data_IF_243714260723
#
_entry.id   IF_243714260723
#
_cell.length_a   1.000
_cell.length_b   1.000
_cell.length_c   1.000
_cell.angle_alpha   90.00
_cell.angle_beta   90.00
_cell.angle_gamma   90.00
#
_symmetry.space_group_name_H-M   'P 1'
#
loop_
_entity.id
_entity.type
_entity.pdbx_description
1 polymer ?
#
# COMPACT_ATOMS: atom_id res chain seq x y z
N UNK A 1 -9.75 -32.16 -5.35
CA UNK A 1 -8.88 -30.80 -5.78
C UNK A 1 -9.25 -29.83 -5.20
N UNK A 2 -10.17 -29.51 -4.67
CA UNK A 2 -10.39 -28.12 -3.90
C UNK A 2 -9.56 -28.13 -2.57
N UNK A 3 -9.20 -28.95 -1.86
CA UNK A 3 -8.73 -29.34 -0.84
C UNK A 3 -6.95 -28.75 -0.26
N UNK A 4 -6.30 -29.38 -1.58
CA UNK A 4 -4.52 -28.95 -1.91
C UNK A 4 -4.51 -27.13 -2.01
N UNK A 5 -5.33 -26.78 -3.26
CA UNK A 5 -4.75 -25.33 -3.70
C UNK A 5 -5.47 -24.35 -2.13
N UNK A 6 -6.52 -24.72 -1.95
CA UNK A 6 -6.97 -24.16 -0.54
C UNK A 6 -5.84 -24.28 0.68
N UNK A 7 -5.55 -25.32 0.46
CA UNK A 7 -4.26 -25.49 2.21
C UNK A 7 -2.77 -24.69 1.34
N UNK A 8 -2.68 -25.02 0.36
CA UNK A 8 -1.50 -23.88 -0.27
C UNK A 8 -2.27 -22.31 -0.36
N UNK A 9 -3.19 -22.08 -0.63
CA UNK A 9 -3.54 -20.34 0.01
C UNK A 9 -3.15 -19.87 1.17
N UNK A 10 -4.09 -21.23 2.13
CA UNK A 10 -3.18 -20.50 3.60
C UNK A 10 -2.47 -20.94 3.70
N UNK A 11 -0.72 -20.78 3.09
CA UNK A 11 0.43 -20.44 3.49
C UNK A 11 0.48 -19.39 2.67
N UNK A 12 0.01 -18.61 2.40
CA UNK A 12 -0.29 -17.57 1.62
C UNK A 12 0.64 -17.10 0.40
N UNK A 13 0.73 -18.22 -0.46
CA UNK A 13 1.19 -18.44 -1.58
C UNK A 13 0.37 -18.87 -2.63
N UNK A 14 0.16 -18.33 -3.67
CA UNK A 14 -0.82 -18.56 -4.50
C UNK A 14 -0.44 -19.42 -6.34
N UNK A 15 -0.45 -19.64 -6.64
CA UNK A 15 -0.30 -20.39 -8.13
C UNK A 15 -0.31 -19.65 -9.20
N UNK A 16 0.86 -19.54 -10.34
CA UNK A 16 0.95 -19.05 -11.52
C UNK A 16 -0.46 -18.89 -12.03
N UNK A 17 -0.63 -17.39 -12.31
CA UNK A 17 -1.80 -17.39 -12.98
C UNK A 17 -2.89 -17.51 -11.83
N UNK A 18 -2.73 -17.73 -10.84
CA UNK A 18 -3.96 -17.08 -9.83
C UNK A 18 -4.39 -16.36 -9.32
N UNK A 19 -5.57 -16.43 -8.38
CA UNK A 19 -6.26 -14.49 -8.09
C UNK A 19 -5.19 -14.56 -7.04
N UNK A 20 -5.00 -13.57 -7.23
CA UNK A 20 -4.07 -13.09 -5.51
C UNK A 20 -5.11 -11.83 -4.88
N UNK A 21 -6.44 -11.78 -5.69
CA UNK A 21 -7.17 -10.51 -5.02
C UNK A 21 -8.10 -11.65 -4.17
N UNK A 22 -8.34 -12.92 -4.49
CA UNK A 22 -9.10 -13.32 -3.21
C UNK A 22 -8.62 -13.53 -1.99
N UNK A 23 -9.15 -13.56 -1.47
CA UNK A 23 -8.49 -13.83 0.23
C UNK A 23 -7.60 -15.36 0.59
N UNK A 24 -6.33 -15.05 0.81
CA UNK A 24 -5.15 -16.07 1.37
C UNK A 24 -5.90 -17.05 2.91
N UNK A 25 -6.69 -16.36 3.00
CA UNK A 25 -6.72 -16.84 4.93
C UNK A 25 -5.97 -17.00 5.78
N UNK A 26 -4.46 -15.84 5.56
CA UNK A 26 -3.90 -16.03 6.63
C UNK A 26 -3.75 -15.12 7.81
N UNK A 27 -2.54 -14.87 8.41
CA UNK A 27 -2.93 -13.90 9.79
C UNK A 27 -3.67 -12.61 9.95
N UNK A 28 -2.72 -11.78 8.47
CA UNK A 28 -3.09 -10.44 8.58
C UNK A 28 -3.49 -10.58 6.56
N UNK A 29 -4.52 -10.27 5.85
CA UNK A 29 -4.39 -9.21 4.86
C UNK A 29 -4.72 -7.80 4.70
N UNK A 30 -3.97 -6.92 3.83
CA UNK A 30 -3.86 -5.41 3.85
C UNK A 30 -4.77 -5.24 2.58
N UNK A 31 -5.74 -4.64 2.60
CA UNK A 31 -6.29 -3.58 1.54
C UNK A 31 -6.40 -2.36 1.35
N UNK A 32 -5.75 -1.74 0.58
CA UNK A 32 -5.49 -0.19 0.52
C UNK A 32 -5.53 0.52 -0.59
N UNK A 33 -6.79 1.57 -0.64
CA UNK A 33 -6.80 2.23 -1.70
C UNK A 33 -6.53 3.99 -1.71
N UNK A 34 -6.02 4.52 -2.79
CA UNK A 34 -5.54 5.64 -3.05
C UNK A 34 -5.79 6.72 -3.86
N UNK A 35 -6.21 8.04 -3.47
CA UNK A 35 -7.29 8.41 -3.90
C UNK A 35 -6.36 9.77 -4.14
N UNK A 36 -6.27 10.43 -5.55
CA UNK A 36 -5.47 11.43 -5.61
C UNK A 36 -5.60 12.65 -6.81
N UNK A 37 -5.69 13.71 -6.54
CA UNK A 37 -6.27 15.31 -6.92
C UNK A 37 -5.40 16.40 -6.92
N UNK A 38 -4.79 16.29 -8.18
CA UNK A 38 -3.68 17.03 -8.53
C UNK A 38 -3.88 18.42 -8.98
N UNK A 39 -4.94 18.72 -9.29
CA UNK A 39 -5.35 19.78 -9.38
C UNK A 39 -5.71 20.82 -7.82
N UNK A 40 -6.21 19.85 -6.68
CA UNK A 40 -6.07 20.74 -5.68
C UNK A 40 -5.29 20.03 -4.55
N UNK A 41 -4.25 19.52 -4.95
CA UNK A 41 -3.11 18.99 -4.39
C UNK A 41 -3.68 17.64 -3.69
N UNK A 42 -5.06 17.38 -3.28
CA UNK A 42 -5.29 16.82 -2.36
C UNK A 42 -5.35 15.00 -2.76
N UNK A 43 -5.05 14.37 -1.19
CA UNK A 43 -4.94 12.83 -1.48
C UNK A 43 -6.03 12.44 -0.44
N UNK A 44 -6.19 10.91 -0.25
CA UNK A 44 -6.82 10.44 0.21
C UNK A 44 -6.66 8.96 0.45
N UNK A 45 -6.51 8.54 1.75
CA UNK A 45 -6.30 7.15 1.64
C UNK A 45 -7.39 6.31 2.49
N UNK A 46 -8.13 4.97 2.04
CA UNK A 46 -8.68 4.32 2.74
C UNK A 46 -7.94 2.81 2.88
N UNK A 47 -7.60 1.87 4.36
CA UNK A 47 -7.32 0.97 4.46
C UNK A 47 -8.33 -0.09 5.44
N UNK A 48 -8.02 -1.48 5.06
CA UNK A 48 -8.77 -2.10 5.66
C UNK A 48 -7.49 -3.42 6.11
N UNK A 49 -7.25 -3.40 7.45
CA UNK A 49 -6.49 -4.99 7.70
C UNK A 49 -7.38 -5.87 8.23
N UNK A 50 -7.52 -6.74 7.45
CA UNK A 50 -8.28 -7.86 7.73
C UNK A 50 -7.43 -9.21 8.90
N UNK A 51 -7.81 -8.92 10.05
CA UNK A 51 -7.03 -9.75 11.04
C UNK A 51 -7.38 -11.09 11.56
N UNK A 52 -6.99 -12.14 11.51
CA UNK A 52 -7.28 -13.29 12.00
C UNK A 52 -6.81 -13.57 13.79
N UNK A 53 -7.28 -13.87 14.24
CA UNK A 53 -7.45 -14.19 15.99
C UNK A 53 -7.89 -15.93 16.18
N UNK A 54 -7.84 -16.40 17.35
CA UNK A 54 -8.44 -17.89 17.67
C UNK A 54 -9.59 -18.25 17.72
N UNK A 55 -10.59 -16.83 18.03
CA UNK A 55 -12.09 -16.62 17.89
C UNK A 55 -12.40 -16.08 17.07
N UNK A 56 -12.03 -15.56 15.91
CA UNK A 56 -12.61 -15.73 14.65
C UNK A 56 -11.45 -14.08 13.70
N UNK A 57 -12.20 -13.20 13.21
CA UNK A 57 -11.89 -12.21 12.52
C UNK A 57 -12.14 -10.39 12.84
N UNK A 58 -11.11 -9.74 12.88
CA UNK A 58 -11.50 -8.45 13.07
C UNK A 58 -10.72 -7.30 12.33
N UNK A 59 -11.11 -6.37 12.46
CA UNK A 59 -10.37 -5.60 11.27
C UNK A 59 -9.28 -3.91 12.00
N UNK A 60 -8.37 -3.70 11.02
CA UNK A 60 -7.65 -2.36 11.32
C UNK A 60 -8.27 -1.63 10.37
N UNK A 61 -8.85 -0.53 10.45
CA UNK A 61 -9.72 0.82 9.37
C UNK A 61 -8.83 1.67 9.67
N UNK A 62 -8.61 2.27 8.60
CA UNK A 62 -7.91 3.93 8.59
C UNK A 62 -8.57 5.00 7.47
N UNK A 63 -8.97 6.01 7.68
CA UNK A 63 -8.67 7.06 6.56
C UNK A 63 -8.11 8.30 6.55
N UNK A 64 -7.36 8.39 5.80
CA UNK A 64 -6.08 9.35 5.98
C UNK A 64 -6.31 10.43 5.10
N UNK A 65 -5.34 11.70 5.44
CA UNK A 65 -5.80 12.78 4.18
C UNK A 65 -4.82 13.51 4.09
N UNK A 66 -4.32 14.05 3.11
CA UNK A 66 -3.39 15.75 2.97
C UNK A 66 -4.07 16.56 1.92
N UNK A 67 -3.37 17.73 2.34
CA UNK A 67 -2.97 18.21 3.53
C UNK A 67 -3.86 17.98 4.50
N UNK A 68 -3.52 18.44 5.69
CA UNK A 68 -4.14 18.64 7.11
C UNK A 68 -3.54 17.90 8.11
N UNK A 69 -3.15 16.54 7.49
CA UNK A 69 -2.54 15.48 8.77
C UNK A 69 -3.62 14.70 9.25
N UNK A 70 -4.60 14.42 8.86
CA UNK A 70 -5.88 14.31 8.95
C UNK A 70 -6.00 12.43 9.03
N UNK A 71 -6.00 11.81 10.29
CA UNK A 71 -6.25 9.97 10.50
C UNK A 71 -7.04 10.27 11.14
N UNK A 72 -8.04 9.38 10.85
CA UNK A 72 -9.12 8.27 11.93
C UNK A 72 -8.60 6.76 11.76
N UNK A 73 -8.65 6.30 13.06
CA UNK A 73 -8.63 4.54 12.72
C UNK A 73 -9.13 3.89 13.61
N UNK A 74 -9.71 2.47 13.59
CA UNK A 74 -10.36 1.64 14.23
C UNK A 74 -9.86 0.68 14.62
N UNK A 75 -10.21 -0.11 15.41
CA UNK A 75 -10.07 -1.81 15.65
C UNK A 75 -11.90 -1.79 15.81
N UNK A 76 -12.16 -2.36 14.63
CA UNK A 76 -13.57 -2.90 14.51
C UNK A 76 -13.46 -4.46 14.59
N UNK A 77 -14.43 -4.86 15.33
CA UNK A 77 -14.54 -6.37 16.43
C UNK A 77 -15.08 -7.24 15.21
N UNK A 78 -15.69 -7.05 14.32
CA UNK A 78 -16.27 -8.02 12.49
C UNK A 78 -15.39 -7.60 11.87
N UNK A 79 -14.83 -8.95 10.72
CA UNK A 79 -14.38 -8.48 9.47
C UNK A 79 -14.31 -9.59 8.43
N UNK A 80 -14.07 -9.57 7.52
CA UNK A 80 -14.26 -10.48 6.40
C UNK A 80 -13.67 -10.47 5.28
N UNK A 81 -12.62 -11.22 4.79
CA UNK A 81 -12.44 -10.86 3.13
C UNK A 81 -12.80 -12.10 2.00
N UNK A 82 -12.82 -11.51 0.87
CA UNK A 82 -13.74 -12.38 -0.37
C UNK A 82 -13.15 -13.31 -0.70
N UNK A 83 -13.34 -14.64 -0.28
CA UNK A 83 -12.12 -15.99 -0.56
C UNK A 83 -12.53 -16.09 -2.52
N UNK A 84 -13.25 -15.26 -3.08
CA UNK A 84 -13.26 -15.65 -4.60
C UNK A 84 -12.45 -14.36 -5.36
N UNK A 85 -12.96 -12.91 -4.86
CA UNK A 85 -12.80 -12.10 -5.84
C UNK A 85 -11.73 -10.81 -4.30
N UNK A 86 -11.52 -9.68 -4.92
CA UNK A 86 -11.08 -8.71 -4.10
C UNK A 86 -12.46 -8.23 -3.30
N UNK A 87 -12.43 -8.39 -1.80
CA UNK A 87 -13.24 -7.64 -0.46
C UNK A 87 -12.77 -7.74 0.35
N UNK A 88 -12.77 -6.61 1.35
CA UNK A 88 -12.49 -6.11 2.19
C UNK A 88 -13.81 -5.71 3.15
N UNK A 89 -14.26 -6.33 3.90
CA UNK A 89 -15.72 -5.81 5.08
C UNK A 89 -15.22 -5.70 6.68
N UNK A 90 -15.95 -4.68 7.40
CA UNK A 90 -15.84 -4.49 8.27
C UNK A 90 -17.20 -3.91 8.97
N UNK A 91 -18.40 -4.84 8.99
CA UNK A 91 -19.94 -4.03 9.46
C UNK A 91 -20.17 -3.44 8.38
N UNK A 92 -20.75 -2.25 9.08
CA UNK A 92 -21.83 -1.41 7.73
C UNK A 92 -20.17 -0.13 7.93
N UNK A 93 -19.07 -0.07 8.80
CA UNK A 93 -18.31 0.62 8.89
C UNK A 93 -16.86 0.92 7.54
N UNK A 94 -16.90 -0.18 6.66
CA UNK A 94 -15.97 -0.70 5.89
C UNK A 94 -16.66 -1.14 5.19
N UNK A 95 -16.90 -1.36 3.57
CA UNK A 95 -16.70 -2.29 2.58
C UNK A 95 -16.36 -1.95 1.42
N UNK A 96 -15.05 -2.45 0.95
CA UNK A 96 -13.88 -2.39 -0.11
C UNK A 96 -14.30 -3.36 -0.84
N UNK A 97 -14.23 -3.19 -2.38
CA UNK A 97 -14.14 -4.15 -3.66
C UNK A 97 -13.20 -3.46 -4.83
N UNK A 98 -13.42 -4.11 -5.89
CA UNK A 98 -12.49 -3.07 -7.17
C UNK A 98 -13.34 -2.46 -7.49
N UNK A 99 -14.68 -1.73 -7.73
CA UNK A 99 -15.54 -1.32 -7.91
C UNK A 99 -16.44 -0.04 -7.04
N UNK A 100 -16.03 -0.51 -6.15
CA UNK A 100 -16.81 0.48 -4.76
C UNK A 100 -16.02 0.79 -3.75
N UNK A 101 -15.81 1.37 -2.77
CA UNK A 101 -15.45 1.93 -1.98
C UNK A 101 -16.89 2.63 -0.71
N UNK A 102 -16.71 2.06 0.28
CA UNK A 102 -17.33 2.87 1.33
C UNK A 102 -16.53 2.80 2.60
N UNK A 103 -16.77 3.86 3.51
CA UNK A 103 -16.26 3.69 4.70
C UNK A 103 -16.79 4.87 5.44
N UNK A 104 -17.35 4.05 6.55
CA UNK A 104 -17.49 5.70 7.84
C UNK A 104 -16.57 5.37 9.05
N UNK A 105 -16.23 6.08 9.63
CA UNK A 105 -15.57 5.87 10.89
C UNK A 105 -16.05 7.08 12.02
N UNK A 106 -16.87 7.36 11.64
CA UNK A 106 -17.07 8.89 12.33
C UNK A 106 -17.64 10.22 11.36
N UNK A 107 -18.54 11.19 11.85
CA UNK A 107 -19.02 12.06 11.14
C UNK A 107 -17.96 12.89 10.80
N UNK A 108 -17.18 12.47 10.66
CA UNK A 108 -15.86 13.22 10.27
C UNK A 108 -14.32 12.55 9.03
N UNK A 109 -15.33 11.25 9.00
CA UNK A 109 -14.17 10.36 8.14
C UNK A 109 -15.09 9.65 7.37
N UNK A 110 -16.08 10.54 6.75
CA UNK A 110 -16.29 9.15 5.68
C UNK A 110 -15.75 9.13 4.30
N UNK A 111 -16.53 8.06 3.22
CA UNK A 111 -15.80 8.05 1.68
C UNK A 111 -16.89 7.32 0.96
N UNK A 112 -17.75 7.73 0.54
CA UNK A 112 -18.21 6.71 -0.67
C UNK A 112 -17.89 7.32 -2.38
N UNK A 113 -17.30 6.68 -2.48
CA UNK A 113 -16.78 6.60 -4.37
C UNK A 113 -16.73 4.90 -5.15
N UNK A 114 -17.33 5.30 -6.00
CA UNK A 114 -17.54 3.97 -7.15
C UNK A 114 -16.04 4.42 -8.21
N UNK A 115 -15.19 3.39 -8.43
CA UNK A 115 -14.20 3.54 -9.42
C UNK A 115 -14.85 2.98 -10.91
N UNK A 116 -14.48 4.08 -11.82
CA UNK A 116 -14.35 4.19 -13.16
C UNK A 116 -13.65 3.81 -13.88
N UNK A 117 -13.07 3.35 -15.38
CA UNK A 117 -12.30 3.11 -16.24
C UNK A 117 -11.22 2.74 -15.53
N UNK A 118 -10.97 1.95 -14.15
CA UNK A 118 -10.02 0.79 -14.23
C UNK A 118 -8.96 0.56 -14.47
N UNK A 119 -7.58 0.79 -14.53
CA UNK A 119 -6.34 0.25 -15.20
C UNK A 119 -5.44 -1.09 -14.29
N UNK A 120 -6.23 -1.72 -14.28
CA UNK A 120 -6.00 -3.18 -13.53
C UNK A 120 -4.70 -3.82 -13.71
N UNK A 121 -4.03 -4.31 -13.05
CA UNK A 121 -2.77 -5.07 -12.95
C UNK A 121 -3.30 -5.74 -14.29
N UNK A 122 -1.89 -5.83 -15.31
CA UNK A 122 -2.24 -6.78 -16.35
C UNK A 122 -1.94 -8.14 -16.33
N UNK A 123 -2.93 -8.63 -17.03
CA UNK A 123 -2.93 -10.28 -17.03
C UNK A 123 -1.65 -11.03 -17.09
N UNK A 124 -0.90 -11.45 -15.99
CA UNK A 124 0.36 -11.82 -16.32
C UNK A 124 0.66 -13.30 -15.30
N UNK A 125 1.63 -13.90 -15.60
CA UNK A 125 1.63 -15.27 -14.57
C UNK A 125 2.03 -14.65 -13.19
N UNK A 126 2.43 -13.60 -13.00
CA UNK A 126 3.25 -13.60 -11.59
C UNK A 126 1.97 -12.16 -11.21
N UNK A 127 2.68 -12.13 -9.77
CA UNK A 127 1.59 -10.28 -9.30
C UNK A 127 2.77 -9.47 -8.78
N UNK A 128 2.90 -8.61 -8.16
CA UNK A 128 3.55 -7.98 -7.51
C UNK A 128 5.23 -8.68 -7.03
N UNK A 129 4.81 -9.20 -6.13
CA UNK A 129 5.69 -10.49 -5.30
C UNK A 129 6.44 -11.34 -6.52
N UNK A 130 6.32 -11.10 -7.72
CA UNK A 130 6.75 -12.03 -8.53
C UNK A 130 6.65 -13.83 -8.18
N UNK A 131 7.80 -14.02 -8.44
CA UNK A 131 7.99 -16.00 -7.82
C UNK A 131 8.00 -15.97 -6.38
N UNK A 132 7.89 -15.03 -5.89
CA UNK A 132 8.20 -14.85 -4.44
C UNK A 132 6.12 -14.76 -4.28
N UNK A 133 5.28 -15.14 -4.65
CA UNK A 133 4.19 -15.36 -4.54
C UNK A 133 4.06 -17.00 -4.41
N UNK A 134 4.54 -17.39 -5.36
CA UNK A 134 4.33 -19.05 -5.05
C UNK A 134 5.00 -19.44 -4.01
N UNK A 135 5.47 -18.68 -3.13
CA UNK A 135 6.59 -19.41 -1.97
C UNK A 135 5.76 -19.55 -0.81
N UNK A 136 5.52 -20.77 -0.38
CA UNK A 136 4.47 -21.00 0.75
C UNK A 136 5.26 -19.93 2.25
N UNK A 137 4.38 -19.43 3.10
CA UNK A 137 5.22 -19.45 4.51
C UNK A 137 5.42 -18.15 4.26
N UNK A 138 6.27 -16.77 3.59
CA UNK A 138 6.49 -16.08 3.86
C UNK A 138 6.20 -15.09 4.75
N UNK A 139 6.60 -14.33 5.32
CA UNK A 139 6.06 -12.84 6.30
C UNK A 139 5.15 -11.77 5.62
N UNK A 140 5.70 -11.40 3.86
CA UNK A 140 5.25 -10.63 3.22
C UNK A 140 5.04 -10.94 1.79
N UNK A 141 3.49 -10.72 1.50
CA UNK A 141 3.84 -10.60 -0.21
C UNK A 141 2.83 -8.98 -0.22
N UNK A 142 3.04 -8.95 -1.09
CA UNK A 142 2.27 -7.69 -2.17
C UNK A 142 1.53 -7.59 -3.50
N UNK A 143 0.70 -6.90 -4.12
CA UNK A 143 0.25 -6.59 -5.32
C UNK A 143 -0.56 -5.80 -5.44
N UNK A 144 0.15 -4.34 -6.00
CA UNK A 144 -0.79 -3.63 -6.47
C UNK A 144 -1.50 -3.90 -7.54
N UNK A 145 -3.04 -4.01 -7.58
CA UNK A 145 -3.84 -4.84 -8.47
C UNK A 145 -4.59 -3.63 -9.14
N UNK A 146 -4.46 -2.46 -9.02
CA UNK A 146 -5.27 -0.94 -9.54
C UNK A 146 -4.27 0.07 -9.73
N UNK A 147 -3.95 -0.14 -10.98
CA UNK A 147 -2.35 1.19 -11.52
C UNK A 147 -2.88 2.69 -11.83
N UNK A 148 -4.68 2.44 -11.98
CA UNK A 148 -4.86 3.94 -12.46
C UNK A 148 -6.75 3.62 -12.30
N UNK A 149 -7.35 4.79 -12.69
CA UNK A 149 -9.12 4.39 -12.44
C UNK A 149 -9.19 5.94 -11.99
N UNK A 150 -10.27 6.27 -12.07
CA UNK A 150 -11.40 7.64 -11.87
C UNK A 150 -11.99 7.19 -10.11
N UNK A 151 -12.09 7.93 -9.47
CA UNK A 151 -13.35 8.00 -8.41
C UNK A 151 -14.33 8.92 -9.13
N UNK A 152 -15.18 8.30 -8.62
CA UNK A 152 -16.87 9.11 -8.92
C UNK A 152 -17.13 9.14 -7.30
N UNK A 153 -17.59 10.17 -6.79
CA UNK A 153 -18.11 10.51 -5.41
C UNK A 153 -17.73 11.20 -4.35
N UNK A 154 -17.27 11.11 -2.96
CA UNK A 154 -17.26 11.86 -2.25
C UNK A 154 -16.09 11.71 -0.71
N UNK A 155 -15.95 12.29 -0.10
CA UNK A 155 -15.01 12.04 1.66
C UNK A 155 -15.40 13.08 2.08
N UNK A 156 -15.62 12.76 3.01
CA UNK A 156 -15.81 13.98 4.69
C UNK A 156 -14.37 13.50 5.63
N UNK A 157 -13.89 14.72 5.95
CA UNK A 157 -12.44 15.23 6.46
C UNK A 157 -12.19 15.82 6.90
N UNK A 158 -12.80 15.48 8.42
CA UNK A 158 -12.45 16.80 9.66
C UNK A 158 -13.49 17.67 9.69
N UNK A 159 -15.18 17.39 8.94
CA UNK A 159 -16.07 18.30 8.63
C UNK A 159 -15.86 18.75 7.35
N UNK A 160 -15.00 18.79 6.19
CA UNK A 160 -15.04 19.15 5.19
C UNK A 160 -15.43 18.32 4.60
N UNK A 161 -16.78 18.05 3.45
CA UNK A 161 -16.70 17.82 2.28
C UNK A 161 -16.16 17.74 0.85
N UNK A 162 -15.06 16.60 0.92
CA UNK A 162 -14.24 16.61 -0.42
C UNK A 162 -14.73 16.26 -1.61
N UNK A 163 -15.18 16.84 -2.75
CA UNK A 163 -15.14 16.08 -4.17
C UNK A 163 -14.18 15.38 -4.89
N UNK A 164 -14.23 14.07 -4.85
CA UNK A 164 -13.71 12.76 -5.31
C UNK A 164 -13.94 12.49 -6.87
N UNK A 165 -14.93 13.43 -7.28
CA UNK A 165 -15.11 13.03 -9.13
C UNK A 165 -13.97 13.35 -9.81
N UNK A 166 -13.13 12.40 -11.05
CA UNK A 166 -12.17 12.50 -11.62
C UNK A 166 -10.80 12.41 -10.81
N UNK A 167 -10.83 12.02 -8.73
CA UNK A 167 -9.53 11.80 -8.22
C UNK A 167 -8.98 10.11 -9.44
N UNK A 168 -7.44 10.22 -9.55
CA UNK A 168 -7.06 9.38 -9.87
C UNK A 168 -6.83 7.98 -8.84
N UNK A 169 -6.90 6.96 -9.01
CA UNK A 169 -7.25 6.13 -7.73
C UNK A 169 -5.71 4.69 -8.20
N UNK A 170 -5.56 4.66 -6.96
CA UNK A 170 -4.43 3.05 -7.10
C UNK A 170 -4.92 2.48 -5.75
N UNK A 171 -4.81 1.27 -5.98
CA UNK A 171 -5.60 -0.14 -5.07
C UNK A 171 -4.38 -1.19 -4.94
N UNK A 172 -4.07 -1.52 -3.63
CA UNK A 172 -3.16 -3.20 -3.52
C UNK A 172 -4.02 -3.51 -2.78
N UNK A 173 -3.03 -4.86 -2.35
CA UNK A 173 -3.55 -5.49 -1.44
C UNK A 173 -1.67 -6.05 -0.91
N UNK A 174 -1.70 -6.40 0.40
CA UNK A 174 -0.67 -7.48 1.40
C UNK A 174 -1.47 -8.34 1.76
N UNK A 175 -0.48 -9.18 2.12
CA UNK A 175 -0.96 -10.21 3.23
C UNK A 175 0.30 -10.74 3.49
N UNK A 176 0.01 -11.65 4.82
CA UNK A 176 1.54 -12.59 5.54
C UNK A 176 1.25 -12.94 6.68
N UNK A 177 1.55 -14.33 6.40
CA UNK A 177 1.52 -15.37 7.84
C UNK A 177 1.93 -14.85 9.42
N UNK A 178 2.74 -13.39 9.18
CA UNK A 178 3.16 -13.22 10.62
C UNK A 178 2.98 -11.50 11.03
N UNK A 179 1.89 -11.03 10.18
CA UNK A 179 1.58 -9.88 9.92
C UNK A 179 2.99 -9.10 9.53
N UNK A 180 3.18 -7.46 9.72
CA UNK A 180 4.35 -6.86 9.20
C UNK A 180 5.31 -7.24 9.31
N UNK A 181 6.64 -7.01 8.46
CA UNK A 181 8.23 -7.20 8.87
C UNK A 181 8.26 -6.65 9.75
N UNK A 182 9.89 -6.79 10.33
CA UNK A 182 10.33 -5.58 11.13
C UNK A 182 10.91 -4.53 11.08
N UNK A 183 11.23 -4.36 9.34
CA UNK A 183 11.37 -3.21 8.80
C UNK A 183 10.65 -3.43 7.38
N UNK A 184 9.96 -2.34 6.38
CA UNK A 184 9.37 -2.19 5.34
C UNK A 184 9.49 -1.08 5.13
N UNK A 185 9.89 -0.58 4.04
CA UNK A 185 9.54 1.10 2.91
C UNK A 185 8.02 0.72 1.76
N UNK A 186 7.71 1.19 1.45
CA UNK A 186 6.64 1.30 0.73
C UNK A 186 6.75 2.89 0.01
N UNK A 187 5.99 2.94 -1.08
CA UNK A 187 5.58 4.14 -1.92
C UNK A 187 4.81 3.93 -3.05
N UNK A 188 3.91 4.93 -3.40
CA UNK A 188 3.18 4.71 -4.60
C UNK A 188 3.12 6.57 -4.70
N UNK A 189 3.15 6.36 -6.46
CA UNK A 189 2.73 8.10 -6.92
C UNK A 189 2.09 8.14 -8.38
N UNK A 190 0.60 8.96 -8.08
CA UNK A 190 0.18 9.09 -9.24
C UNK A 190 0.51 10.78 -8.60
N UNK A 191 -0.59 12.04 -9.85
CA UNK A 191 -0.67 12.80 -9.86
C UNK A 191 0.47 13.77 -10.52
N UNK A 192 1.69 12.98 -11.50
CA UNK A 192 2.49 13.46 -12.30
C UNK A 192 1.84 14.18 -13.86
N UNK A 193 2.30 14.51 -14.36
CA UNK A 193 1.95 15.76 -15.99
C UNK A 193 1.39 14.75 -16.63
N UNK A 194 1.78 13.77 -16.43
CA UNK A 194 0.55 12.62 -17.57
C UNK A 194 -0.31 11.51 -16.55
N UNK A 195 -1.07 12.08 -16.62
CA UNK A 195 -2.06 11.32 -15.03
C UNK A 195 -2.67 9.73 -15.70
N UNK A 196 -1.55 9.29 -16.67
CA UNK A 196 -1.62 7.71 -16.76
C UNK A 196 -0.40 6.77 -16.26
N UNK A 197 0.60 8.43 -15.57
CA UNK A 197 1.37 7.46 -15.17
C UNK A 197 1.03 6.99 -13.66
N UNK A 198 2.10 5.70 -12.91
CA UNK A 198 1.65 4.89 -12.13
C UNK A 198 2.91 4.29 -11.42
N UNK A 199 3.76 5.26 -10.19
CA UNK A 199 4.97 4.59 -9.73
C UNK A 199 4.09 3.68 -8.80
N UNK A 200 4.73 2.57 -8.39
CA UNK A 200 4.62 1.90 -7.31
C UNK A 200 5.83 0.80 -6.72
N UNK A 201 5.81 0.93 -5.08
CA UNK A 201 6.94 0.26 -5.13
C UNK A 201 6.87 -0.06 -3.11
N UNK A 202 7.54 -2.03 -3.08
CA UNK A 202 7.26 -2.10 -2.13
C UNK A 202 8.55 -3.18 -1.47
N UNK A 203 9.42 -2.51 -0.30
CA UNK A 203 10.02 -4.13 -0.52
C UNK A 203 9.90 -3.91 1.22
N UNK A 204 11.33 -4.74 1.78
CA UNK A 204 11.07 -5.31 2.88
C UNK A 204 11.85 -6.15 3.58
N UNK A 205 12.37 -6.54 4.70
CA UNK A 205 13.05 -7.81 4.85
C UNK A 205 12.37 -9.09 5.23
N UNK A 206 12.44 -9.97 4.08
CA UNK A 206 11.77 -11.32 4.02
C UNK A 206 12.72 -12.03 4.98
N UNK A 207 11.65 -13.04 5.64
CA UNK A 207 12.54 -14.29 6.14
C UNK A 207 12.18 -15.54 5.79
N UNK A 208 12.79 -16.48 5.71
CA UNK A 208 12.46 -18.17 5.38
C UNK A 208 13.60 -18.78 5.89
N UNK A 209 12.93 -19.36 7.08
CA UNK A 209 13.86 -20.15 7.84
C UNK A 209 14.81 -19.35 8.37
N UNK A 210 16.32 -19.82 8.16
CA UNK A 210 17.40 -19.08 8.49
C UNK A 210 17.44 -17.83 7.51
N UNK A 211 16.99 -17.93 6.63
CA UNK A 211 17.30 -16.87 5.03
C UNK A 211 17.08 -15.51 5.75
N UNK A 212 17.49 -14.32 5.93
CA UNK A 212 17.21 -13.17 5.93
C UNK A 212 17.50 -12.06 5.08
N UNK A 213 16.72 -11.75 4.07
CA UNK A 213 17.03 -10.91 2.63
C UNK A 213 16.14 -9.82 2.61
N UNK A 214 16.55 -9.00 2.09
CA UNK A 214 15.90 -7.41 1.53
C UNK A 214 15.55 -7.74 -0.02
N UNK A 215 13.89 -7.82 0.43
CA UNK A 215 13.49 -7.77 -1.18
C UNK A 215 12.80 -6.28 -1.26
N UNK A 216 12.76 -5.76 -2.63
CA UNK A 216 12.15 -4.63 -3.16
C UNK A 216 11.75 -5.08 -4.73
N UNK A 217 10.34 -4.82 -4.73
CA UNK A 217 9.53 -4.45 -5.76
C UNK A 217 9.23 -3.08 -6.35
N UNK A 218 9.90 -2.71 -7.71
CA UNK A 218 9.30 -1.18 -8.56
C UNK A 218 8.77 -1.57 -9.52
N UNK A 219 7.25 -1.08 -9.33
CA UNK A 219 6.24 -1.34 -10.47
C UNK A 219 6.25 0.30 -11.44
N UNK A 220 6.32 0.33 -12.62
CA UNK A 220 5.92 1.55 -13.37
C UNK A 220 4.93 1.39 -14.23
N UNK A 221 4.21 1.76 -13.95
CA UNK A 221 3.02 2.16 -15.38
C UNK A 221 3.06 3.56 -16.35
N UNK A 222 3.75 3.27 -17.52
CA UNK A 222 3.76 3.82 -18.59
C UNK A 222 2.70 4.73 -19.37
N UNK A 223 2.54 6.14 -19.74
CA UNK A 223 1.46 6.53 -20.62
C UNK A 223 0.89 5.91 -21.92
N UNK A 224 1.90 5.18 -22.76
CA UNK A 224 1.40 4.32 -23.64
C UNK A 224 0.52 2.53 -23.18
N UNK A 225 0.76 2.35 -21.80
CA UNK A 225 -0.42 0.85 -21.22
C UNK A 225 0.63 0.33 -20.73
N UNK A 226 2.50 0.64 -20.96
CA UNK A 226 3.06 -0.32 -20.89
C UNK A 226 3.77 -0.82 -19.23
N UNK A 227 3.18 -2.03 -18.42
CA UNK A 227 3.60 -2.03 -16.87
C UNK A 227 4.76 -2.67 -16.89
N UNK A 228 6.41 -2.14 -16.55
CA UNK A 228 7.43 -2.35 -16.18
C UNK A 228 7.17 -2.99 -14.52
N UNK A 229 7.68 -4.08 -14.21
CA UNK A 229 7.83 -4.72 -12.99
C UNK A 229 9.31 -4.94 -13.13
N UNK A 230 10.13 -4.52 -11.61
CA UNK A 230 11.07 -5.13 -11.05
C UNK A 230 11.54 -5.49 -10.24
N UNK A 231 12.88 -6.23 -9.66
CA UNK A 231 12.66 -6.71 -8.00
C UNK A 231 13.07 -7.94 -8.21
N UNK A 232 13.45 -8.72 -8.91
CA UNK A 232 13.46 -10.01 -9.24
C UNK A 232 15.02 -10.57 -8.74
N UNK A 233 15.41 -11.47 -7.70
CA UNK A 233 16.98 -11.73 -7.63
C UNK A 233 17.34 -12.05 -8.58
N UNK A 234 18.70 -11.69 -8.97
CA UNK A 234 19.74 -12.27 -9.85
C UNK A 234 19.21 -11.62 -11.42
N UNK A 235 18.16 -11.54 -12.17
CA UNK A 235 17.40 -11.20 -13.00
C UNK A 235 16.99 -9.74 -12.87
N UNK A 236 16.43 -8.89 -12.14
CA UNK A 236 16.51 -7.55 -11.87
C UNK A 236 16.44 -7.17 -10.96
N UNK A 237 17.49 -6.81 -10.28
CA UNK A 237 17.54 -6.50 -9.01
C UNK A 237 17.33 -4.97 -8.65
N UNK A 238 16.68 -4.71 -7.73
CA UNK A 238 16.26 -3.63 -6.92
C UNK A 238 17.28 -3.04 -5.78
N UNK A 239 18.36 -2.50 -5.34
CA UNK A 239 18.81 -1.69 -4.71
C UNK A 239 17.70 -0.83 -4.40
N UNK A 240 17.52 -0.43 -2.69
CA UNK A 240 16.58 0.46 -2.13
C UNK A 240 18.03 1.13 -0.75
N UNK A 241 17.62 2.50 -0.46
CA UNK A 241 18.56 3.02 0.25
C UNK A 241 16.81 3.95 0.83
N UNK A 242 16.47 3.80 2.25
CA UNK A 242 15.59 4.60 2.66
C UNK A 242 16.26 4.94 4.03
N UNK A 243 15.62 6.54 3.97
CA UNK A 243 16.22 7.19 5.25
C UNK A 243 14.77 7.85 5.80
N UNK A 244 14.51 8.69 6.92
CA UNK A 244 13.53 9.06 7.98
C UNK A 244 12.88 10.41 6.59
N UNK A 245 13.99 11.01 5.34
CA UNK A 245 13.45 11.91 4.42
C UNK A 245 13.65 11.23 2.92
N UNK A 246 14.27 10.03 2.82
CA UNK A 246 14.61 9.94 1.72
C UNK A 246 14.34 8.65 1.11
N UNK A 247 13.83 8.40 0.21
CA UNK A 247 13.74 6.76 -0.84
C UNK A 247 14.62 7.11 -1.72
N UNK A 248 15.76 6.02 -1.79
CA UNK A 248 16.55 6.68 -3.33
C UNK A 248 16.26 4.54 -3.98
N UNK A 249 15.77 4.31 -5.03
CA UNK A 249 15.73 3.04 -5.48
C UNK A 249 16.13 3.04 -6.95
N UNK A 250 17.09 2.15 -7.12
CA UNK A 250 17.92 1.81 -8.59
C UNK A 250 17.80 0.74 -8.80
N UNK A 251 16.64 -0.42 -9.94
CA UNK A 251 16.62 -1.34 -10.37
C UNK A 251 16.62 -1.50 -11.83
N UNK A 252 16.54 -2.60 -12.31
CA UNK A 252 16.54 -2.74 -13.50
C UNK A 252 16.80 -4.19 -14.39
N UNK A 253 16.60 -4.83 -15.83
CA UNK A 253 16.84 -5.90 -16.48
C UNK A 253 17.89 -5.10 -17.41
N UNK A 254 18.01 -6.08 -18.11
CA UNK A 254 18.74 -5.95 -19.55
C UNK A 254 18.73 -4.86 -20.39
N UNK A 255 17.20 -5.09 -20.53
CA UNK A 255 16.44 -3.41 -20.90
C UNK A 255 15.88 -2.10 -20.80
N UNK A 256 15.30 -2.35 -19.12
CA UNK A 256 14.68 -1.36 -18.39
C UNK A 256 15.73 -0.90 -16.87
N UNK A 257 15.87 -0.33 -16.64
CA UNK A 257 16.33 0.65 -16.04
C UNK A 257 15.46 1.78 -15.44
N UNK A 258 15.27 1.42 -14.09
CA UNK A 258 14.21 2.42 -12.97
C UNK A 258 14.75 3.33 -12.34
N UNK A 259 15.06 4.47 -11.93
CA UNK A 259 15.68 4.98 -10.68
C UNK A 259 14.26 6.01 -9.98
N UNK A 260 14.65 5.83 -8.45
CA UNK A 260 12.98 6.74 -8.23
C UNK A 260 13.93 7.20 -7.36
N UNK A 261 14.18 8.79 -6.74
CA UNK A 261 13.87 9.77 -5.57
C UNK A 261 12.89 10.34 -5.36
N UNK A 262 12.08 9.78 -3.70
CA UNK A 262 11.49 10.36 -3.19
C UNK A 262 12.11 11.21 -1.84
N UNK A 263 11.26 11.87 -1.56
CA UNK A 263 11.72 12.93 -0.10
C UNK A 263 10.08 13.49 0.68
N UNK A 264 10.15 13.33 1.54
CA UNK A 264 9.29 14.01 2.43
C UNK A 264 9.63 14.53 3.76
N UNK A 265 8.98 15.25 4.61
CA UNK A 265 9.08 15.96 5.48
C UNK A 265 8.84 14.94 7.21
N UNK A 266 9.71 14.73 8.44
CA UNK A 266 9.60 13.63 9.15
C UNK A 266 8.40 14.22 9.91
N UNK A 267 7.97 15.46 9.97
CA UNK A 267 6.62 16.40 10.35
C UNK A 267 5.60 15.76 10.03
N UNK A 268 5.31 15.81 9.00
CA UNK A 268 4.36 15.33 8.26
C UNK A 268 3.93 14.11 8.27
N UNK A 269 4.65 13.17 8.81
CA UNK A 269 4.38 11.57 8.29
C UNK A 269 2.81 11.00 9.73
N UNK A 270 2.00 10.92 8.98
CA UNK A 270 0.91 9.89 9.60
C UNK A 270 1.38 8.84 10.16
N UNK A 271 1.30 8.63 11.55
CA UNK A 271 1.50 6.99 12.11
C UNK A 271 0.57 6.34 12.05
N UNK A 272 0.86 5.24 11.18
CA UNK A 272 -0.01 4.49 11.10
C UNK A 272 -0.25 3.07 11.37
N UNK A 273 -1.08 2.31 11.90
CA UNK A 273 -1.53 1.27 13.21
C UNK A 273 -0.89 0.04 12.16
N UNK A 274 -0.38 -0.68 12.96
CA UNK A 274 -0.24 -2.25 12.52
C UNK A 274 -0.98 -3.17 13.43
N UNK A 275 -1.77 -4.15 12.93
CA UNK A 275 -2.04 -4.67 13.85
C UNK A 275 -1.71 -5.90 14.45
N UNK A 276 -1.76 -6.40 15.56
CA UNK A 276 -0.95 -7.94 16.54
C UNK A 276 -2.02 -8.52 16.35
N UNK A 277 -2.28 -9.44 15.12
CA UNK A 277 -4.09 -10.31 15.36
C UNK A 277 -4.38 -11.01 16.05
N UNK A 278 -3.36 -11.85 16.94
CA UNK A 278 -3.28 -12.82 18.00
C UNK A 278 -4.04 -11.59 19.25
N UNK A 279 -3.95 -10.88 19.38
CA UNK A 279 -3.93 -10.16 20.71
C UNK A 279 -5.43 -8.72 20.32
N UNK A 280 -6.21 -9.02 18.97
CA UNK A 280 -6.80 -7.66 19.00
C UNK A 280 -6.85 -6.20 19.07
N UNK A 281 -5.71 -6.23 18.63
CA UNK A 281 -5.07 -4.41 19.15
C UNK A 281 -4.50 -4.22 17.61
N UNK A 282 -4.40 -2.76 17.91
CA UNK A 282 -3.74 -2.10 17.01
C UNK A 282 -2.14 -1.33 17.57
N UNK A 283 -1.17 -1.19 16.94
CA UNK A 283 0.02 -0.68 17.55
C UNK A 283 0.67 0.41 16.72
N UNK A 284 1.04 1.14 16.99
CA UNK A 284 1.98 2.13 16.28
C UNK A 284 3.14 1.53 15.36
N UNK A 285 3.04 1.52 14.05
CA UNK A 285 3.88 0.51 13.18
C UNK A 285 4.69 1.39 11.92
N UNK A 286 4.30 2.52 11.34
CA UNK A 286 4.73 2.95 10.42
C UNK A 286 4.81 4.52 10.52
N UNK A 287 5.89 5.02 9.93
CA UNK A 287 5.35 6.75 9.49
C UNK A 287 5.11 6.52 7.85
N UNK A 288 4.03 7.28 7.67
CA UNK A 288 3.34 7.18 6.09
C UNK A 288 3.01 8.70 6.11
N UNK A 289 3.77 9.43 4.73
CA UNK A 289 3.61 10.41 4.16
C UNK A 289 2.46 10.38 3.05
N UNK A 290 1.42 11.33 2.79
CA UNK A 290 0.59 11.28 1.86
C UNK A 290 0.73 11.74 0.80
N UNK A 291 1.90 13.28 1.30
CA UNK A 291 1.91 14.32 -0.19
C UNK A 291 3.76 14.22 -0.14
N UNK A 292 4.21 13.45 -0.24
CA UNK A 292 5.88 13.46 -0.47
C UNK A 292 6.22 13.79 -1.81
N UNK A 293 7.24 13.82 -2.86
CA UNK A 293 7.69 14.62 -3.56
C UNK A 293 8.40 12.88 -3.92
N UNK A 294 8.09 12.92 -5.60
CA UNK A 294 8.81 11.26 -6.02
C UNK A 294 9.14 11.79 -7.41
N UNK A 295 10.33 11.68 -7.29
CA UNK A 295 10.74 11.67 -9.33
C UNK A 295 10.89 10.29 -9.84
N UNK A 296 10.70 10.30 -10.84
CA UNK A 296 10.71 8.58 -11.89
C UNK A 296 11.73 8.86 -12.98
N UNK A 297 12.94 8.18 -13.03
CA UNK A 297 13.47 8.22 -14.56
C UNK A 297 13.50 6.72 -14.76
N UNK A 298 12.98 6.71 -15.97
CA UNK A 298 12.78 5.02 -16.61
C UNK A 298 13.11 5.11 -18.17
N UNK A 299 14.35 4.10 -18.45
CA UNK A 299 15.24 4.25 -19.80
C UNK A 299 15.21 2.49 -20.09
N UNK A 300 14.27 2.52 -21.70
CA UNK A 300 14.36 1.31 -22.38
C UNK A 300 15.43 1.06 -23.37
N UNK A 301 16.12 0.17 -23.29
CA UNK A 301 17.81 -0.02 -24.07
C UNK A 301 18.49 1.51 -23.69
N UNK A 302 18.64 2.00 -22.97
CA UNK A 302 19.79 2.91 -22.89
C UNK A 302 18.68 4.65 -22.82
N UNK A 303 17.81 4.93 -23.70
CA UNK A 303 17.00 5.61 -24.24
C UNK A 303 16.14 6.06 -22.58
N UNK A 304 16.29 7.28 -22.25
CA UNK A 304 14.89 7.91 -21.44
C UNK A 304 13.53 7.93 -22.00
N UNK A 305 12.51 7.42 -21.99
CA UNK A 305 11.36 7.21 -21.88
C UNK A 305 10.06 7.23 -20.90
N UNK A 306 10.36 7.61 -19.32
CA UNK A 306 9.84 8.75 -18.52
C UNK A 306 10.57 9.11 -17.74
N UNK A 307 10.59 10.68 -17.53
CA UNK A 307 11.13 11.44 -16.69
C UNK A 307 10.04 12.42 -15.98
N UNK A 308 9.37 12.30 -14.58
CA UNK A 308 8.34 12.82 -14.16
C UNK A 308 8.54 12.74 -12.77
N UNK A 309 7.77 13.97 -12.30
CA UNK A 309 7.96 14.02 -10.94
C UNK A 309 6.27 14.31 -10.25
N UNK A 310 6.10 14.00 -8.83
CA UNK A 310 5.17 14.06 -8.07
C UNK A 310 5.07 14.30 -7.22
N UNK A 311 4.08 15.69 -6.38
CA UNK A 311 3.89 16.17 -5.51
C UNK A 311 3.38 15.61 -4.71
N UNK A 312 2.87 14.65 -4.47
CA UNK A 312 1.52 14.16 -4.19
C UNK A 312 2.07 12.48 -3.97
N UNK A 313 3.00 11.97 -3.43
CA UNK A 313 3.67 10.71 -3.03
C UNK A 313 3.52 10.34 -1.93
N UNK A 314 2.46 9.02 -1.63
CA UNK A 314 2.97 7.86 -1.08
C UNK A 314 3.75 7.96 -0.49
N UNK A 315 4.96 8.18 1.03
CA UNK A 315 6.60 7.12 1.62
C UNK A 315 5.87 6.71 2.48
N UNK A 316 6.24 5.43 2.62
CA UNK A 316 5.94 4.64 4.02
C UNK A 316 7.64 4.34 4.41
N UNK A 317 7.79 4.68 5.76
CA UNK A 317 9.16 3.77 6.47
C UNK A 317 8.36 2.94 7.76
N UNK A 318 8.42 1.57 7.48
CA UNK A 318 7.92 0.83 8.25
C UNK A 318 8.92 0.40 9.54
N UNK A 319 8.13 0.12 10.29
CA UNK A 319 9.04 -0.51 12.22
C UNK A 319 8.63 0.00 13.36
N UNK A 320 7.65 -0.90 14.11
CA UNK A 320 7.63 -0.48 15.41
C UNK A 320 8.22 0.44 16.38
N UNK A 321 9.47 0.11 16.57
CA UNK A 321 10.10 0.65 17.18
C UNK A 321 10.67 2.05 16.71
N UNK A 322 10.57 2.37 15.11
CA UNK A 322 10.71 3.97 14.73
C UNK A 322 9.73 4.38 14.90
N UNK A 323 8.12 4.02 14.99
CA UNK A 323 6.85 4.88 15.35
C UNK A 323 6.50 5.38 16.66
N UNK A 324 7.36 4.58 17.85
CA UNK A 324 7.04 4.28 19.01
C UNK A 324 8.23 5.28 19.28
N UNK A 325 9.75 5.50 18.61
CA UNK A 325 10.28 6.84 18.61
C UNK A 325 10.18 7.54 18.42
N UNK A 326 9.13 8.14 17.21
CA UNK A 326 8.67 9.39 16.67
C UNK A 326 7.28 9.74 17.83
N UNK A 327 6.66 8.84 18.26
CA UNK A 327 5.56 9.34 18.95
C UNK A 327 5.92 10.15 20.25
N UNK A 328 7.45 9.40 20.82
CA UNK A 328 7.82 10.06 22.16
C UNK A 328 8.29 11.39 22.05
N UNK A 329 9.65 11.36 20.63
CA UNK A 329 9.43 12.45 20.17
C UNK A 329 8.54 13.79 20.03
N UNK A 330 7.58 13.85 19.65
CA UNK A 330 6.27 14.50 19.42
C UNK A 330 5.56 14.81 20.66
N UNK A 331 5.52 13.73 21.87
CA UNK A 331 5.08 13.70 23.07
C UNK A 331 6.02 14.85 24.02
N UNK A 332 7.74 15.10 23.28
CA UNK A 332 8.58 15.85 24.32
C UNK A 332 8.55 17.20 23.84
N UNK A 333 8.16 17.23 22.36
CA UNK A 333 8.14 18.82 21.70
C UNK A 333 6.91 19.46 22.27
N UNK A 334 5.61 19.19 22.13
CA UNK A 334 4.54 19.07 23.38
C UNK A 334 4.49 19.64 24.80
N UNK A 335 5.30 18.71 25.22
CA UNK A 335 5.99 19.25 26.82
C UNK A 335 6.74 20.48 27.35
N UNK A 336 7.46 20.80 25.90
CA UNK A 336 8.45 21.57 26.12
C UNK A 336 7.87 23.20 25.80
N UNK A 337 6.39 23.08 24.82
CA UNK A 337 5.79 24.29 24.70
C UNK A 337 4.70 24.62 25.74
N UNK A 338 4.78 23.77 26.48
CA UNK A 338 4.08 23.97 27.92
C UNK A 338 5.05 24.51 29.59
N UNK A 339 6.30 24.92 29.28
CA UNK A 339 6.82 25.54 30.48
C UNK A 339 7.74 26.94 29.57
#
# INVERSE_FOLDING_TARGET
>A
MAGLLARYRRMGADVPYGNLLAAHDVAMEGYFWRFTRRDTGRVLIALAGINRAADGTWATLGLGAHPGGSLRTAAYPVARADPVRLGAFAGDAFRGTADRLQVDLGPDARLDVRIVDPVPWPRRRLGGSSIFHTVPALNQYWHPWLLGGRAVGWAEVDGERWDLDGAQVYGEKNWGRGGFPDAWWWGQAQGFDDPRVCVAFAGGVVTAGPLRTEVTAVVVALPDGTVIRVGNPVVSPVRARVTDRSWRLTGGSRRWTVELEGAAEPGDAHVLPVPLPAERRNVPGALEHLGGRLSVTVRHNGRCVLSGESHLAGLEWGGISRAHTELRRRATLLGDDQN
#
